data_IF_817682399816
#
_entry.id   IF_817682399816
#
_cell.length_a   1.000
_cell.length_b   1.000
_cell.length_c   1.000
_cell.angle_alpha   90.00
_cell.angle_beta   90.00
_cell.angle_gamma   90.00
#
_symmetry.space_group_name_H-M   'P 1'
#
loop_
_entity.id
_entity.type
_entity.pdbx_description
1 polymer ?
#
# COMPACT_ATOMS: atom_id res chain seq x y z
N UNK A 1 -33.51 -36.85 -1.20
CA UNK A 1 -32.72 -37.51 -0.27
C UNK A 1 -32.38 -35.68 0.61
N UNK A 2 -32.91 -35.43 1.76
CA UNK A 2 -32.38 -34.04 2.55
C UNK A 2 -31.39 -34.09 3.52
N UNK A 3 -30.44 -34.41 3.34
CA UNK A 3 -29.48 -34.62 4.40
C UNK A 3 -29.02 -32.81 5.10
N UNK A 4 -29.57 -33.00 6.43
CA UNK A 4 -29.61 -31.58 7.15
C UNK A 4 -28.30 -32.35 7.95
N UNK A 5 -27.52 -31.08 7.81
CA UNK A 5 -26.46 -31.26 8.84
C UNK A 5 -26.72 -30.29 10.20
N UNK A 6 -26.59 -30.49 11.16
CA UNK A 6 -26.52 -30.08 12.82
C UNK A 6 -24.96 -29.09 12.59
N UNK A 7 -24.91 -28.33 12.53
CA UNK A 7 -23.92 -27.50 13.50
C UNK A 7 -23.64 -27.19 15.08
N UNK A 8 -23.04 -27.81 16.15
CA UNK A 8 -23.33 -27.10 17.25
C UNK A 8 -22.67 -25.73 17.40
N UNK A 9 -23.20 -25.52 18.46
CA UNK A 9 -23.33 -23.89 19.37
C UNK A 9 -22.06 -23.88 20.26
N UNK A 10 -21.00 -23.56 19.98
CA UNK A 10 -19.92 -23.52 21.47
C UNK A 10 -19.81 -22.37 21.71
N UNK A 11 -20.24 -22.40 23.15
CA UNK A 11 -20.14 -21.12 23.83
C UNK A 11 -19.10 -20.76 24.29
N UNK A 12 -18.56 -20.01 24.57
CA UNK A 12 -17.32 -19.16 25.08
C UNK A 12 -17.42 -18.58 26.72
N UNK A 13 -17.19 -19.02 27.17
CA UNK A 13 -17.33 -18.41 28.82
C UNK A 13 -16.12 -17.50 28.92
N UNK A 14 -16.44 -16.10 29.16
CA UNK A 14 -15.77 -14.64 29.41
C UNK A 14 -15.27 -15.11 30.94
N UNK A 15 -13.82 -14.82 30.93
CA UNK A 15 -13.22 -14.88 32.48
C UNK A 15 -13.14 -13.26 32.57
N UNK A 16 -14.11 -13.17 33.76
CA UNK A 16 -13.00 -11.80 34.44
C UNK A 16 -12.54 -11.90 35.65
N UNK A 17 -11.58 -11.62 35.58
CA UNK A 17 -10.38 -11.44 36.98
C UNK A 17 -10.25 -10.01 37.36
N UNK A 18 -10.18 -9.50 38.45
CA UNK A 18 -10.15 -8.27 39.54
C UNK A 18 -8.65 -9.25 40.38
N UNK A 19 -7.86 -8.21 40.45
CA UNK A 19 -6.55 -8.09 41.81
C UNK A 19 -6.78 -7.14 41.97
N UNK A 20 -6.94 -6.57 42.76
CA UNK A 20 -6.51 -5.07 43.47
C UNK A 20 -5.16 -5.60 44.30
N UNK A 21 -4.13 -4.46 44.23
CA UNK A 21 -2.68 -4.69 45.00
C UNK A 21 -2.74 -3.35 44.97
N UNK A 22 -1.88 -3.16 46.56
CA UNK A 22 -2.13 -1.93 47.33
C UNK A 22 -0.80 -1.21 47.53
N UNK A 23 -1.05 -0.07 47.05
CA UNK A 23 0.36 1.42 47.97
C UNK A 23 1.32 0.78 48.31
N UNK A 24 2.55 1.44 47.69
CA UNK A 24 3.36 1.50 48.94
C UNK A 24 4.27 2.93 47.96
N UNK A 25 3.73 4.54 48.47
CA UNK A 25 3.90 5.79 47.65
C UNK A 25 5.30 5.96 48.81
N UNK A 26 6.47 5.69 47.72
CA UNK A 26 7.70 6.09 48.08
C UNK A 26 7.72 7.63 47.97
N UNK A 27 8.08 8.58 48.02
CA UNK A 27 8.05 10.33 47.69
C UNK A 27 9.65 10.06 48.22
N UNK A 28 10.06 10.39 46.56
CA UNK A 28 11.81 10.39 46.45
C UNK A 28 11.37 11.83 45.86
N UNK A 29 11.76 13.16 46.63
CA UNK A 29 12.16 14.62 46.44
C UNK A 29 13.34 14.19 45.48
N UNK A 30 13.14 14.96 43.67
CA UNK A 30 14.28 15.01 42.95
C UNK A 30 14.41 16.58 42.82
N UNK A 31 15.10 17.42 43.30
CA UNK A 31 15.69 18.51 43.17
C UNK A 31 16.29 18.45 41.43
N UNK A 32 15.32 19.01 40.94
CA UNK A 32 15.84 18.82 39.25
C UNK A 32 16.09 20.57 38.79
N UNK A 33 17.15 20.82 39.03
CA UNK A 33 17.62 21.99 38.10
C UNK A 33 17.05 22.49 36.77
N UNK A 34 15.97 23.25 36.92
CA UNK A 34 15.00 23.49 35.73
C UNK A 34 16.05 24.81 34.96
N UNK A 35 16.94 23.90 34.35
CA UNK A 35 17.67 24.38 32.61
C UNK A 35 16.65 25.18 31.85
N UNK A 36 16.29 26.46 31.99
CA UNK A 36 15.33 27.15 31.25
C UNK A 36 15.74 27.25 29.68
N UNK A 37 16.45 26.08 29.35
CA UNK A 37 16.69 25.97 27.95
C UNK A 37 15.08 26.32 27.15
N UNK A 38 15.25 27.39 26.68
CA UNK A 38 13.97 27.63 24.99
C UNK A 38 13.49 26.11 24.56
N UNK A 39 12.68 25.26 24.76
CA UNK A 39 12.00 24.35 23.85
C UNK A 39 12.41 24.68 22.85
N UNK A 40 12.77 23.46 22.08
CA UNK A 40 13.45 23.37 20.45
C UNK A 40 11.67 23.81 19.89
N UNK A 41 11.74 24.96 18.94
CA UNK A 41 10.65 24.91 18.28
C UNK A 41 9.86 24.05 17.43
N UNK A 42 9.14 23.16 18.02
CA UNK A 42 9.01 22.08 16.28
C UNK A 42 8.85 22.74 15.30
N UNK A 43 9.77 21.85 14.46
CA UNK A 43 9.67 22.49 13.22
C UNK A 43 8.27 22.44 12.43
N UNK A 44 7.88 23.66 12.19
CA UNK A 44 6.64 23.78 11.39
C UNK A 44 6.44 22.38 10.33
N UNK A 45 7.13 21.08 10.05
CA UNK A 45 6.99 20.05 9.25
C UNK A 45 6.29 19.35 10.04
N UNK A 46 6.50 18.95 11.45
CA UNK A 46 5.97 18.38 12.09
C UNK A 46 4.70 18.33 12.58
N UNK A 47 3.84 19.68 12.26
CA UNK A 47 2.15 19.67 13.04
C UNK A 47 1.41 19.66 11.68
N UNK A 48 1.93 19.02 10.63
CA UNK A 48 1.44 18.85 9.41
C UNK A 48 0.78 16.98 8.91
N UNK A 49 0.99 16.46 9.88
CA UNK A 49 0.81 15.14 9.62
C UNK A 49 -0.31 14.37 10.44
N UNK A 50 -0.97 14.98 10.60
CA UNK A 50 -1.91 14.91 12.25
C UNK A 50 -2.96 14.05 11.95
N UNK A 51 -3.37 13.42 10.48
CA UNK A 51 -4.40 12.67 10.17
C UNK A 51 -3.88 11.74 8.86
N UNK A 52 -3.32 10.45 9.59
CA UNK A 52 -2.31 9.72 8.58
C UNK A 52 -3.51 8.92 8.65
N UNK A 53 -4.53 8.17 7.57
CA UNK A 53 -5.30 7.33 7.64
C UNK A 53 -4.56 5.96 6.96
N UNK A 54 -3.76 5.80 6.05
CA UNK A 54 -2.73 5.04 6.54
C UNK A 54 -1.77 5.23 5.87
N UNK A 55 -0.44 4.43 6.46
CA UNK A 55 0.64 4.78 6.30
C UNK A 55 1.30 3.31 5.53
N UNK A 56 2.36 3.71 4.57
CA UNK A 56 2.94 2.63 4.12
C UNK A 56 4.82 3.17 3.77
N UNK A 57 5.39 2.43 4.35
CA UNK A 57 6.62 1.98 3.89
C UNK A 57 7.43 1.32 3.25
N UNK A 58 8.11 1.89 2.00
CA UNK A 58 8.22 0.79 0.82
C UNK A 58 10.02 0.82 0.27
N UNK A 59 10.16 -0.27 0.63
CA UNK A 59 12.07 -0.43 0.45
C UNK A 59 12.07 -1.05 -0.45
N UNK A 60 13.28 -0.56 -1.85
CA UNK A 60 13.88 -1.08 -2.48
C UNK A 60 13.94 -2.96 -2.13
N UNK A 61 14.58 -2.89 -0.79
CA UNK A 61 15.00 -4.91 -0.41
C UNK A 61 13.71 -5.43 -0.78
N UNK A 62 12.82 -4.77 -0.50
CA UNK A 62 11.25 -5.75 -0.56
C UNK A 62 10.71 -5.78 -1.81
N UNK A 63 11.09 -4.98 -2.86
CA UNK A 63 10.50 -4.82 -4.04
C UNK A 63 10.41 -6.22 -4.86
N UNK A 64 9.20 -6.18 -5.79
CA UNK A 64 8.93 -7.29 -6.38
C UNK A 64 10.01 -7.68 -7.31
N UNK A 65 10.19 -6.48 -7.94
CA UNK A 65 10.81 -6.15 -9.49
C UNK A 65 12.32 -6.91 -9.13
N UNK A 66 12.73 -6.77 -7.59
CA UNK A 66 14.64 -7.62 -7.85
C UNK A 66 14.91 -8.30 -8.72
N UNK A 67 14.05 -9.31 -8.91
CA UNK A 67 13.93 -11.25 -9.36
C UNK A 67 13.54 -10.70 -10.47
N UNK A 68 13.51 -10.00 -11.27
CA UNK A 68 13.35 -10.26 -12.58
C UNK A 68 14.55 -9.18 -13.52
N UNK A 69 15.34 -9.71 -14.63
CA UNK A 69 16.29 -9.28 -15.67
C UNK A 69 16.05 -8.16 -15.94
N UNK A 70 14.53 -8.11 -17.02
CA UNK A 70 14.23 -7.36 -17.15
C UNK A 70 13.24 -5.59 -16.94
N UNK A 71 14.04 -4.56 -16.76
CA UNK A 71 13.56 -3.40 -17.00
C UNK A 71 12.51 -3.54 -17.91
N UNK A 72 11.75 -4.11 -18.43
CA UNK A 72 10.49 -3.87 -19.40
C UNK A 72 9.82 -2.11 -19.18
N UNK A 73 9.84 -1.74 -20.45
CA UNK A 73 9.25 -0.46 -20.91
C UNK A 73 7.69 0.19 -20.00
N UNK A 74 7.71 -0.30 -18.78
CA UNK A 74 6.62 -0.43 -17.95
C UNK A 74 5.71 -1.33 -18.08
N UNK A 75 5.36 -2.03 -19.48
CA UNK A 75 4.28 -2.91 -19.79
C UNK A 75 4.62 -4.42 -19.70
N UNK A 76 3.19 -4.31 -18.23
CA UNK A 76 3.74 -6.00 -17.86
C UNK A 76 2.28 -6.97 -18.80
N UNK A 77 3.00 -7.77 -18.59
CA UNK A 77 2.49 -9.05 -19.67
C UNK A 77 1.40 -9.64 -19.01
N UNK A 78 0.15 -9.66 -19.58
CA UNK A 78 -1.39 -9.99 -18.81
C UNK A 78 -1.59 -11.37 -19.44
N UNK A 79 -1.44 -12.22 -17.96
CA UNK A 79 -1.81 -13.43 -18.64
C UNK A 79 -3.36 -14.03 -17.94
N UNK A 80 -3.79 -15.00 -18.42
CA UNK A 80 -5.19 -15.60 -18.17
C UNK A 80 -4.75 -16.51 -17.34
N UNK A 81 -4.04 -17.70 -17.79
CA UNK A 81 -3.64 -18.89 -17.34
C UNK A 81 -1.84 -18.97 -16.45
N UNK A 82 -2.67 -18.67 -15.04
CA UNK A 82 -1.53 -18.66 -14.03
C UNK A 82 -1.16 -20.14 -13.84
N UNK A 83 -1.17 -20.91 -14.62
CA UNK A 83 -0.90 -22.16 -14.02
C UNK A 83 0.54 -22.11 -14.01
N UNK A 84 1.24 -22.75 -13.18
CA UNK A 84 2.54 -22.86 -13.17
C UNK A 84 3.54 -21.53 -12.89
N UNK A 85 2.58 -20.60 -12.85
CA UNK A 85 3.80 -19.48 -12.03
C UNK A 85 3.47 -19.50 -10.94
N UNK A 86 4.47 -18.56 -10.02
CA UNK A 86 5.01 -18.33 -8.79
C UNK A 86 3.87 -17.26 -7.82
N UNK A 87 2.92 -17.06 -6.88
CA UNK A 87 2.42 -15.94 -6.84
C UNK A 87 4.08 -15.03 -5.88
N UNK A 88 3.37 -13.61 -6.32
CA UNK A 88 4.94 -12.61 -5.56
C UNK A 88 4.60 -12.97 -3.97
N UNK A 89 5.48 -13.35 -3.27
CA UNK A 89 5.43 -13.31 -2.01
C UNK A 89 5.04 -11.78 -1.24
N UNK A 90 4.44 -11.44 -0.30
CA UNK A 90 4.03 -10.43 -0.02
C UNK A 90 2.96 -10.53 -0.20
N UNK A 91 2.17 -10.20 -1.76
CA UNK A 91 1.23 -10.03 -1.91
C UNK A 91 -0.14 -10.42 -2.40
N UNK A 92 0.03 -12.26 -1.10
CA UNK A 92 -1.06 -13.15 -1.71
C UNK A 92 -2.33 -12.84 -1.01
N UNK A 93 -2.38 -11.10 -0.02
CA UNK A 93 -3.55 -11.01 0.88
C UNK A 93 -4.56 -10.60 -0.67
N UNK A 94 -3.69 -9.88 -1.80
CA UNK A 94 -4.54 -9.42 -2.76
C UNK A 94 -5.25 -10.59 -3.92
N UNK A 95 -4.90 -11.79 -3.10
CA UNK A 95 -5.47 -12.72 -4.50
C UNK A 95 -7.51 -12.71 -4.44
N UNK A 96 -7.70 -12.88 -5.74
CA UNK A 96 -9.03 -13.05 -6.20
C UNK A 96 -9.26 -14.32 -5.95
N UNK A 97 -10.44 -14.72 -5.32
CA UNK A 97 -11.24 -16.43 -5.34
C UNK A 97 -11.92 -16.08 -6.85
N UNK A 98 -12.00 -16.90 -7.56
CA UNK A 98 -11.40 -18.31 -8.20
C UNK A 98 -10.19 -17.43 -9.24
N UNK A 99 -9.64 -16.25 -9.31
CA UNK A 99 -8.75 -15.68 -10.27
C UNK A 99 -7.78 -16.39 -10.05
N UNK A 100 -7.03 -16.25 -8.76
CA UNK A 100 -5.76 -16.76 -8.25
C UNK A 100 -5.01 -14.82 -8.10
N UNK A 101 -3.79 -15.12 -8.30
CA UNK A 101 -2.89 -13.92 -7.59
C UNK A 101 -3.25 -12.69 -8.74
N UNK A 102 -3.13 -11.63 -8.23
CA UNK A 102 -2.81 -10.34 -9.15
C UNK A 102 -1.81 -10.36 -9.81
N UNK A 103 -0.64 -10.98 -9.34
CA UNK A 103 0.60 -10.27 -9.76
C UNK A 103 1.38 -12.03 -9.66
N UNK A 104 2.16 -12.66 -10.63
CA UNK A 104 3.11 -13.34 -10.52
C UNK A 104 4.48 -13.43 -11.51
N UNK A 105 5.29 -14.57 -10.77
CA UNK A 105 7.14 -14.83 -11.12
C UNK A 105 6.50 -15.66 -12.14
N UNK A 106 7.03 -15.59 -13.45
CA UNK A 106 6.74 -16.36 -14.57
C UNK A 106 8.66 -16.63 -14.23
N UNK A 107 8.95 -17.48 -14.13
CA UNK A 107 10.29 -18.02 -13.65
C UNK A 107 11.02 -18.15 -15.23
N UNK A 108 10.34 -18.91 -15.84
CA UNK A 108 10.53 -18.88 -17.21
C UNK A 108 11.06 -18.08 -18.14
N UNK A 109 10.26 -16.78 -18.30
CA UNK A 109 10.48 -15.70 -18.71
C UNK A 109 11.29 -14.86 -17.82
N UNK A 110 11.75 -15.08 -16.74
CA UNK A 110 12.24 -14.06 -15.93
C UNK A 110 11.54 -12.72 -15.69
N UNK A 111 10.58 -12.26 -15.62
CA UNK A 111 9.08 -11.80 -15.81
C UNK A 111 8.25 -11.94 -14.78
N UNK A 112 7.50 -9.96 -14.31
CA UNK A 112 6.33 -10.47 -13.67
C UNK A 112 5.25 -10.28 -14.58
N UNK A 113 4.22 -11.03 -14.30
CA UNK A 113 3.23 -11.14 -15.23
C UNK A 113 1.80 -10.95 -14.11
N UNK A 114 0.94 -10.13 -14.54
CA UNK A 114 -0.14 -9.99 -13.98
C UNK A 114 -1.62 -10.68 -14.91
N UNK A 115 -2.40 -10.66 -13.71
CA UNK A 115 -3.80 -11.96 -14.10
C UNK A 115 -4.62 -10.85 -14.92
N UNK A 116 -5.05 -11.51 -15.93
CA UNK A 116 -5.40 -10.90 -17.46
C UNK A 116 -6.85 -11.44 -17.41
N UNK A 117 -7.34 -11.61 -16.35
CA UNK A 117 -8.65 -11.92 -16.26
C UNK A 117 -9.02 -10.67 -15.13
N UNK A 118 -8.22 -9.82 -14.11
CA UNK A 118 -8.47 -8.72 -13.56
C UNK A 118 -8.01 -7.44 -14.29
N UNK A 119 -6.93 -7.63 -14.93
CA UNK A 119 -6.59 -6.38 -15.60
C UNK A 119 -6.80 -6.76 -17.09
N UNK A 120 -7.06 -5.38 -17.80
CA UNK A 120 -7.23 -5.63 -19.49
C UNK A 120 -5.67 -4.79 -19.95
N UNK A 121 -5.00 -3.80 -18.76
CA UNK A 121 -4.18 -3.40 -19.21
C UNK A 121 -3.30 -2.96 -17.97
N UNK A 122 -2.03 -3.29 -17.85
CA UNK A 122 -1.24 -2.88 -16.83
C UNK A 122 -0.18 -2.47 -16.72
N UNK A 123 0.57 -0.99 -16.48
CA UNK A 123 1.70 -0.86 -17.35
C UNK A 123 2.50 -0.55 -15.16
N UNK A 124 3.61 -0.17 -15.43
CA UNK A 124 4.58 0.40 -14.42
C UNK A 124 4.48 2.04 -14.13
N UNK A 125 4.27 2.79 -13.07
CA UNK A 125 4.02 4.39 -13.37
C UNK A 125 4.95 4.60 -12.14
N UNK A 126 5.96 5.74 -12.45
CA UNK A 126 7.11 6.17 -11.43
C UNK A 126 6.59 7.50 -10.97
N UNK A 127 5.91 7.68 -9.74
CA UNK A 127 5.03 8.62 -9.24
C UNK A 127 5.86 9.61 -9.07
N UNK A 128 7.14 9.33 -8.42
CA UNK A 128 8.27 10.66 -7.88
C UNK A 128 8.26 11.55 -9.46
N UNK A 129 8.10 11.05 -10.80
CA UNK A 129 8.35 12.23 -11.96
C UNK A 129 6.61 12.46 -12.56
N UNK A 130 6.23 12.23 -11.99
CA UNK A 130 4.59 12.84 -12.89
C UNK A 130 4.47 14.03 -13.04
N UNK A 131 4.45 14.40 -13.82
CA UNK A 131 4.06 16.07 -13.94
C UNK A 131 2.35 16.40 -14.52
N UNK A 132 1.99 15.16 -15.36
CA UNK A 132 0.39 14.86 -14.94
C UNK A 132 -0.44 14.13 -15.30
N UNK A 133 -1.62 13.75 -15.61
CA UNK A 133 -1.96 12.58 -15.66
C UNK A 133 -1.19 11.41 -16.06
N UNK A 134 -1.21 10.25 -15.85
CA UNK A 134 -0.64 9.30 -16.10
C UNK A 134 -1.37 7.54 -16.04
N UNK A 135 -1.78 6.96 -16.83
CA UNK A 135 -2.54 6.16 -16.87
C UNK A 135 -1.55 4.88 -16.50
N UNK A 136 -2.46 4.17 -15.68
CA UNK A 136 -1.55 2.84 -15.01
C UNK A 136 -2.23 1.55 -15.31
N UNK A 137 -3.79 1.41 -16.08
CA UNK A 137 -3.97 0.18 -16.42
C UNK A 137 -5.68 0.29 -16.06
N UNK A 138 -5.83 -0.64 -17.18
CA UNK A 138 -7.15 -0.95 -16.79
C UNK A 138 -8.26 -2.11 -16.55
N UNK A 139 -8.59 -2.12 -15.18
CA UNK A 139 -9.58 -3.35 -14.57
C UNK A 139 -10.47 -4.01 -15.31
N UNK A 140 -10.80 -5.25 -15.46
CA UNK A 140 -12.03 -5.79 -15.91
C UNK A 140 -13.21 -5.84 -15.10
N UNK A 141 -14.47 -6.02 -15.22
CA UNK A 141 -15.47 -6.24 -14.56
C UNK A 141 -15.48 -7.09 -13.29
N UNK A 142 -14.77 -7.95 -13.72
CA UNK A 142 -13.91 -8.38 -12.71
C UNK A 142 -13.49 -8.09 -11.31
N UNK A 143 -12.37 -7.39 -12.00
CA UNK A 143 -11.77 -6.42 -11.33
C UNK A 143 -12.26 -5.78 -10.76
N UNK A 144 -13.52 -4.82 -10.79
CA UNK A 144 -14.06 -3.85 -10.46
C UNK A 144 -14.69 -4.28 -8.98
N UNK A 145 -15.85 -5.81 -9.34
CA UNK A 145 -16.71 -6.47 -8.55
C UNK A 145 -15.59 -6.72 -7.14
N UNK A 146 -14.27 -6.99 -7.51
CA UNK A 146 -13.74 -8.30 -6.34
C UNK A 146 -12.99 -7.58 -5.72
N UNK A 147 -12.18 -6.54 -5.96
CA UNK A 147 -11.66 -5.72 -5.20
C UNK A 147 -12.22 -4.41 -4.88
N UNK A 148 -11.79 -3.82 -3.39
CA UNK A 148 -12.32 -2.54 -3.13
C UNK A 148 -10.91 -1.44 -3.56
N UNK A 149 -11.64 -0.55 -4.34
CA UNK A 149 -10.56 0.62 -4.30
C UNK A 149 -9.07 0.79 -3.36
N UNK A 150 -9.57 0.62 -2.09
CA UNK A 150 -8.46 0.54 -0.70
C UNK A 150 -7.73 -0.51 -1.13
N UNK A 151 -7.68 -1.45 -1.52
CA UNK A 151 -7.23 -3.02 -1.44
C UNK A 151 -6.32 -2.93 -2.56
N UNK A 152 -7.14 -2.24 -3.74
CA UNK A 152 -6.60 -2.13 -4.92
C UNK A 152 -5.10 -1.02 -5.09
N UNK A 153 -5.04 -0.13 -4.53
CA UNK A 153 -4.51 0.71 -4.21
C UNK A 153 -3.40 0.34 -3.55
N UNK A 154 -3.91 -0.20 -2.01
CA UNK A 154 -2.60 -1.01 -1.67
C UNK A 154 -1.90 -2.23 -2.26
N UNK A 155 -2.34 -3.02 -2.86
CA UNK A 155 -1.66 -3.19 -4.40
C UNK A 155 -0.94 -2.87 -5.12
N UNK A 156 -1.18 -1.86 -5.65
CA UNK A 156 -0.88 -1.10 -6.22
C UNK A 156 0.77 -0.58 -6.58
N UNK A 157 0.66 0.21 -4.65
CA UNK A 157 1.63 0.65 -3.85
C UNK A 157 2.87 -0.61 -3.54
N UNK A 158 2.10 -1.66 -2.76
CA UNK A 158 3.36 -2.98 -2.26
C UNK A 158 3.99 -3.76 -3.50
N UNK A 159 3.31 -3.38 -4.61
CA UNK A 159 3.76 -4.21 -5.63
C UNK A 159 4.80 -3.42 -6.79
N UNK A 160 4.53 -2.12 -6.14
CA UNK A 160 5.60 -1.10 -7.36
C UNK A 160 5.06 -0.67 -8.42
N UNK A 161 3.81 -1.48 -8.61
CA UNK A 161 3.01 -0.80 -9.91
C UNK A 161 3.20 0.40 -10.00
N UNK A 162 3.00 1.04 -9.23
CA UNK A 162 3.09 2.56 -9.12
C UNK A 162 4.63 2.86 -7.69
N UNK A 163 5.38 2.97 -8.54
CA UNK A 163 7.03 3.28 -7.77
C UNK A 163 6.57 4.58 -7.13
N UNK A 164 7.52 4.34 -5.73
CA UNK A 164 7.06 5.70 -5.43
C UNK A 164 8.86 6.18 -4.88
N UNK A 165 9.52 5.82 -4.99
CA UNK A 165 10.94 5.89 -4.88
C UNK A 165 12.24 5.20 -5.93
N UNK A 166 13.18 6.41 -6.27
CA UNK A 166 14.04 6.55 -7.46
C UNK A 166 15.48 5.12 -6.74
N UNK A 167 15.72 5.23 -5.60
CA UNK A 167 16.89 4.57 -5.43
C UNK A 167 16.40 3.53 -4.20
N UNK A 168 16.08 4.26 -2.75
CA UNK A 168 15.77 2.93 -1.46
C UNK A 168 14.53 2.95 -1.04
N UNK A 169 13.90 4.04 -0.80
CA UNK A 169 13.01 3.74 0.11
C UNK A 169 11.44 4.82 0.06
N UNK A 170 10.39 4.91 0.54
CA UNK A 170 9.47 5.93 0.42
C UNK A 170 8.44 5.98 1.95
N UNK A 171 8.12 6.67 2.28
CA UNK A 171 6.91 7.14 3.41
C UNK A 171 5.85 7.38 2.72
N UNK A 172 5.06 6.58 2.58
CA UNK A 172 3.82 7.26 2.15
C UNK A 172 2.28 7.68 3.51
N UNK A 173 1.62 8.65 3.16
CA UNK A 173 0.47 8.31 3.90
C UNK A 173 -0.71 9.05 3.09
N UNK A 174 -1.63 8.52 3.17
CA UNK A 174 -3.22 8.53 3.05
C UNK A 174 -3.89 9.37 4.08
N UNK A 175 -3.87 10.45 3.30
CA UNK A 175 -4.27 12.09 3.65
C UNK A 175 -5.88 12.11 3.23
N UNK A 176 -6.39 11.40 2.47
CA UNK A 176 -7.96 11.77 2.00
C UNK A 176 -7.85 10.81 1.05
N UNK A 177 -9.30 10.17 1.22
CA UNK A 177 -9.96 8.91 0.49
C UNK A 177 -11.39 9.63 0.16
N UNK A 178 -12.07 9.52 -1.35
CA UNK A 178 -13.39 9.11 -1.79
C UNK A 178 -13.69 8.21 -2.40
N UNK A 179 -14.48 7.65 -2.04
CA UNK A 179 -15.42 6.10 -2.22
C UNK A 179 -16.56 6.49 -2.51
N UNK A 180 -17.22 6.48 -3.86
CA UNK A 180 -18.17 6.88 -4.27
C UNK A 180 -18.72 5.72 -5.64
N UNK A 181 -19.64 5.57 -5.83
CA UNK A 181 -20.18 4.83 -6.93
C UNK A 181 -19.58 4.99 -8.48
N UNK A 182 -18.70 6.45 -8.52
CA UNK A 182 -18.27 6.62 -9.98
C UNK A 182 -16.67 6.71 -9.31
N UNK A 183 -16.38 6.52 -8.68
CA UNK A 183 -14.63 6.66 -8.54
C UNK A 183 -14.62 5.98 -7.07
N UNK A 184 -13.24 5.71 -6.78
CA UNK A 184 -12.56 5.53 -5.99
C UNK A 184 -11.37 6.82 -6.42
N UNK A 185 -10.81 7.59 -5.41
CA UNK A 185 -9.17 8.52 -4.97
C UNK A 185 -9.05 8.37 -3.80
N UNK A 186 -7.63 7.80 -4.28
CA UNK A 186 -6.54 8.21 -2.84
C UNK A 186 -5.73 9.41 -2.60
N UNK A 187 -5.87 10.23 -2.23
CA UNK A 187 -4.67 10.82 -1.95
C UNK A 187 -3.29 10.69 -1.09
N UNK A 188 -2.42 10.96 -1.65
CA UNK A 188 -1.22 10.37 -1.00
C UNK A 188 -0.18 11.52 -0.57
N UNK A 189 0.61 11.95 0.35
CA UNK A 189 1.57 12.68 0.67
C UNK A 189 2.65 12.19 1.76
N UNK A 190 4.03 12.26 1.02
CA UNK A 190 4.88 11.49 1.93
C UNK A 190 6.78 12.24 1.64
N UNK A 191 7.27 11.33 1.42
CA UNK A 191 8.44 11.37 1.12
C UNK A 191 9.62 10.70 0.21
N UNK A 192 10.34 10.89 0.09
CA UNK A 192 11.39 9.27 -1.09
C UNK A 192 12.82 9.31 -0.68
N UNK A 193 13.47 8.60 -0.38
CA UNK A 193 15.19 8.72 -0.33
C UNK A 193 15.94 8.50 -0.84
N UNK A 194 16.70 9.31 -1.77
CA UNK A 194 17.69 9.29 -2.48
C UNK A 194 19.47 9.41 -2.45
N UNK A 195 20.02 8.92 -3.25
CA UNK A 195 21.33 9.17 -3.26
C UNK A 195 22.35 9.38 -3.99
N UNK A 196 22.53 10.87 -4.13
CA UNK A 196 23.79 11.35 -5.21
C UNK A 196 25.28 11.15 -4.70
N UNK A 197 25.31 11.62 -3.84
CA UNK A 197 26.47 11.26 -2.89
C UNK A 197 26.51 11.29 -1.02
N UNK A 198 25.35 12.12 -1.09
CA UNK A 198 25.16 11.84 0.37
C UNK A 198 22.95 11.65 0.10
N UNK A 199 22.65 11.34 1.61
CA UNK A 199 21.22 10.96 1.73
C UNK A 199 20.34 12.47 1.32
N UNK A 200 19.08 12.19 0.22
CA UNK A 200 18.75 13.00 0.01
C UNK A 200 17.31 12.52 0.32
N UNK A 201 16.29 13.46 0.60
CA UNK A 201 15.15 13.41 1.39
C UNK A 201 14.29 14.04 0.59
N UNK A 202 13.26 13.60 -0.47
CA UNK A 202 12.43 15.01 -1.31
C UNK A 202 10.81 14.61 -0.73
N UNK A 203 9.84 15.71 -0.51
CA UNK A 203 8.43 15.35 -0.91
C UNK A 203 7.90 15.02 -1.83
N UNK A 204 7.04 14.00 -1.76
CA UNK A 204 6.11 13.24 -2.75
C UNK A 204 4.47 13.48 -2.50
N UNK A 205 3.66 13.93 -3.30
CA UNK A 205 2.19 14.17 -3.21
C UNK A 205 2.02 13.93 -4.52
N UNK A 206 0.75 12.92 -5.12
CA UNK A 206 0.09 12.19 -5.49
C UNK A 206 -1.20 11.62 -5.58
N UNK A 207 -2.28 11.71 -6.27
CA UNK A 207 -3.51 10.71 -6.23
C UNK A 207 -3.53 9.58 -7.26
N UNK A 208 -3.98 8.88 -6.88
CA UNK A 208 -4.50 7.44 -7.74
C UNK A 208 -5.70 7.54 -7.74
N UNK A 209 -6.43 7.60 -8.65
CA UNK A 209 -7.73 7.82 -9.10
C UNK A 209 -8.09 6.59 -9.97
N UNK A 210 -9.21 5.21 -9.27
CA UNK A 210 -9.69 4.55 -9.98
C UNK A 210 -11.37 4.63 -10.23
N UNK A 211 -11.46 5.08 -11.33
CA UNK A 211 -12.91 5.03 -12.60
C UNK A 211 -13.72 3.78 -12.51
N UNK A 212 -14.40 4.10 -11.62
CA UNK A 212 -15.64 2.63 -11.59
C UNK A 212 -16.28 2.45 -12.31
N UNK A 213 -16.93 3.01 -13.80
CA UNK A 213 -17.33 3.15 -14.81
C UNK A 213 -16.96 2.37 -16.18
N UNK A 214 -15.33 2.73 -15.74
CA UNK A 214 -14.46 2.11 -17.55
C UNK A 214 -13.58 0.80 -16.88
N UNK A 215 -13.20 1.41 -15.22
CA UNK A 215 -11.98 0.40 -14.90
C UNK A 215 -10.38 1.35 -14.73
N UNK A 216 -10.38 2.43 -15.40
CA UNK A 216 -9.39 3.45 -15.53
C UNK A 216 -8.47 3.20 -14.57
N UNK A 217 -7.11 3.06 -14.40
CA UNK A 217 -6.46 3.77 -13.38
C UNK A 217 -5.73 4.84 -13.70
N UNK A 218 -5.91 5.57 -13.46
CA UNK A 218 -4.50 7.05 -13.07
C UNK A 218 -3.73 7.16 -11.86
N UNK A 219 -2.50 7.68 -12.15
CA UNK A 219 -2.10 8.53 -11.28
C UNK A 219 -2.10 10.20 -11.71
N UNK A 220 -2.03 10.53 -10.51
CA UNK A 220 -2.61 12.47 -10.84
C UNK A 220 -1.15 13.17 -9.95
N UNK A 221 -0.10 14.31 -10.63
CA UNK A 221 -0.27 15.32 -9.71
C UNK A 221 -0.50 15.63 -8.49
N UNK A 222 -0.39 15.78 -7.42
CA UNK A 222 -0.93 17.57 -6.53
C UNK A 222 -0.09 18.15 -6.32
N UNK A 223 -0.08 19.10 -5.68
CA UNK A 223 0.60 20.43 -5.44
C UNK A 223 0.88 20.00 -4.33
N UNK A 224 2.51 20.01 -4.06
CA UNK A 224 2.57 19.83 -2.49
C UNK A 224 2.67 21.57 -1.85
#
# INVERSE_FOLDING_TARGET
MKIASKIPLVLVKSLTSRTFLKSSLVTLLILVSVQCGSPPMPSPEAESMKECLQQWHLERHNSPWRRVSAESDGAIALIRDLTGMKPVPGLHAYAIAPAGPLLALDEEGDRLVANGYVFESLRRVDATSVTGPEAVGILSDLGLESISGQRMVSFLLESEIIQTYAHMESTLCLIEQADTDDIYRADLKGSHIYFTNERNEAPLSFSILINRGNGEIQVLPRDI
#
